data_IF_919000555795
#
_entry.id   IF_919000555795
#
_cell.length_a   1.000
_cell.length_b   1.000
_cell.length_c   1.000
_cell.angle_alpha   90.00
_cell.angle_beta   90.00
_cell.angle_gamma   90.00
#
_symmetry.space_group_name_H-M   'P 1'
#
loop_
_entity.id
_entity.type
_entity.pdbx_description
1 polymer ?
#
# COMPACT_ATOMS: atom_id res chain seq x y z
N UNK A 1 6.43 -10.99 5.05
CA UNK A 1 6.76 -11.77 5.07
C UNK A 1 6.74 -12.73 3.91
N UNK A 2 7.90 -13.03 3.81
CA UNK A 2 8.31 -13.91 1.85
C UNK A 2 8.47 -15.34 2.41
N UNK A 3 7.76 -15.96 1.77
CA UNK A 3 7.65 -17.35 1.58
C UNK A 3 9.45 -17.73 0.78
N UNK A 4 9.56 -18.99 1.90
CA UNK A 4 11.06 -19.11 1.34
C UNK A 4 10.70 -20.77 0.14
N UNK A 5 11.57 -20.58 -1.01
CA UNK A 5 11.48 -21.82 -1.60
C UNK A 5 12.72 -22.81 -1.16
N UNK A 6 12.54 -23.84 -1.55
CA UNK A 6 13.60 -25.33 -1.05
C UNK A 6 13.88 -24.59 0.39
N UNK A 7 15.34 -25.23 0.38
CA UNK A 7 16.20 -25.07 1.58
C UNK A 7 15.66 -25.95 2.51
N UNK A 8 15.93 -26.06 4.23
CA UNK A 8 15.58 -26.84 5.03
C UNK A 8 14.57 -26.06 6.30
N UNK A 9 14.17 -24.47 5.67
CA UNK A 9 12.79 -24.12 6.21
C UNK A 9 11.83 -24.73 6.27
N UNK A 10 11.33 -25.69 4.92
CA UNK A 10 9.98 -26.31 5.12
C UNK A 10 9.13 -25.37 4.75
N UNK A 11 9.63 -24.21 3.82
CA UNK A 11 8.19 -23.13 3.50
C UNK A 11 8.34 -22.34 4.19
N UNK A 12 8.86 -22.21 5.46
CA UNK A 12 8.63 -21.19 6.52
C UNK A 12 9.10 -19.82 6.23
N UNK A 13 8.12 -18.74 6.72
CA UNK A 13 8.81 -17.46 5.76
C UNK A 13 9.94 -17.06 6.66
N UNK A 14 10.35 -16.14 6.02
CA UNK A 14 11.98 -14.92 6.16
C UNK A 14 11.96 -14.76 7.35
N UNK A 15 12.51 -14.89 8.48
CA UNK A 15 12.45 -14.29 9.77
C UNK A 15 13.82 -13.13 9.48
N UNK A 16 12.57 -11.56 9.94
CA UNK A 16 13.82 -10.53 9.80
C UNK A 16 13.94 -9.85 11.11
N UNK A 17 14.88 -9.35 11.79
CA UNK A 17 16.10 -9.92 11.37
C UNK A 17 16.58 -10.86 11.37
N UNK A 18 17.50 -11.68 10.50
CA UNK A 18 18.31 -13.03 11.09
C UNK A 18 19.50 -12.88 11.26
N UNK A 19 20.41 -13.84 12.31
CA UNK A 19 21.38 -13.34 11.96
C UNK A 19 22.47 -14.93 11.74
N UNK A 20 23.89 -14.11 11.22
CA UNK A 20 24.60 -15.16 10.41
C UNK A 20 25.90 -14.84 10.25
N UNK A 21 26.71 -15.32 10.48
CA UNK A 21 28.48 -15.05 10.89
C UNK A 21 28.74 -13.54 11.99
N UNK A 22 27.27 -14.01 12.85
CA UNK A 22 27.57 -12.54 13.90
C UNK A 22 27.45 -11.14 13.57
N UNK A 23 26.82 -11.54 12.66
CA UNK A 23 25.89 -9.94 11.32
C UNK A 23 24.64 -10.64 11.42
N UNK A 24 23.47 -8.93 11.82
CA UNK A 24 22.45 -9.39 11.68
C UNK A 24 21.81 -8.95 9.85
N UNK A 25 21.07 -9.47 9.61
CA UNK A 25 20.18 -9.30 8.53
C UNK A 25 18.94 -9.07 8.29
N UNK A 26 18.21 -8.54 7.73
CA UNK A 26 16.80 -7.50 7.27
C UNK A 26 16.31 -8.02 6.35
N UNK A 27 17.32 -8.68 5.43
CA UNK A 27 16.61 -9.02 4.14
C UNK A 27 17.07 -10.55 3.75
N UNK A 28 17.05 -10.60 2.50
CA UNK A 28 17.57 -12.31 1.67
C UNK A 28 18.61 -11.76 1.03
N UNK A 29 20.26 -12.14 2.00
CA UNK A 29 20.99 -12.18 1.83
C UNK A 29 22.00 -13.52 0.36
N UNK A 30 23.18 -12.98 -0.42
CA UNK A 30 23.76 -13.87 -1.11
C UNK A 30 24.99 -14.21 -0.31
N UNK A 31 24.95 -13.86 0.89
CA UNK A 31 26.90 -14.37 1.53
C UNK A 31 26.77 -15.45 1.98
N UNK A 32 27.92 -16.12 2.10
CA UNK A 32 28.01 -17.54 2.56
C UNK A 32 27.63 -18.37 1.14
N UNK A 33 27.29 -18.20 -0.23
CA UNK A 33 27.21 -18.82 -0.72
C UNK A 33 27.43 -18.38 -2.34
N UNK A 34 28.11 -18.91 -3.19
CA UNK A 34 28.75 -18.64 -4.46
C UNK A 34 28.09 -18.83 -6.07
N UNK A 35 26.96 -19.57 -5.46
CA UNK A 35 25.94 -19.30 -7.02
C UNK A 35 24.36 -18.41 -7.06
N UNK A 36 24.87 -17.39 -5.95
CA UNK A 36 24.17 -16.14 -6.28
C UNK A 36 22.67 -16.16 -5.87
N UNK A 37 22.26 -17.33 -5.66
CA UNK A 37 21.19 -17.33 -5.17
C UNK A 37 20.88 -17.01 -3.70
N UNK A 38 19.66 -16.05 -3.72
CA UNK A 38 19.13 -14.98 -2.28
C UNK A 38 18.56 -16.20 -1.15
N UNK A 39 19.33 -16.15 -0.38
CA UNK A 39 18.45 -16.70 1.19
C UNK A 39 18.20 -16.21 2.41
N UNK A 40 17.34 -16.80 2.96
CA UNK A 40 17.65 -15.98 4.38
C UNK A 40 17.12 -16.94 5.69
N UNK A 41 17.75 -16.76 6.56
CA UNK A 41 17.16 -17.34 8.17
C UNK A 41 15.54 -17.44 8.24
N UNK A 42 15.32 -18.74 8.59
CA UNK A 42 13.98 -19.16 9.09
C UNK A 42 13.55 -18.92 10.49
N UNK A 43 14.24 -18.83 11.60
CA UNK A 43 14.78 -18.29 12.43
C UNK A 43 15.85 -16.89 12.94
N UNK A 44 15.43 -16.27 13.98
CA UNK A 44 16.36 -15.58 14.83
C UNK A 44 17.99 -15.57 14.28
N UNK A 45 18.35 -16.50 14.84
CA UNK A 45 19.64 -16.85 14.81
C UNK A 45 19.92 -18.28 13.94
N UNK A 46 20.62 -17.92 12.44
CA UNK A 46 20.78 -19.09 11.51
C UNK A 46 22.01 -19.63 12.16
N UNK A 47 22.78 -19.16 13.29
CA UNK A 47 24.49 -19.77 13.48
C UNK A 47 23.92 -20.62 14.29
N UNK A 48 22.71 -20.54 14.78
CA UNK A 48 22.01 -21.49 16.26
C UNK A 48 21.79 -22.62 15.19
N UNK A 49 20.89 -22.42 14.89
CA UNK A 49 19.53 -23.04 14.45
C UNK A 49 19.33 -23.70 12.60
N UNK A 50 20.38 -22.90 12.30
CA UNK A 50 20.31 -23.44 10.68
C UNK A 50 19.48 -24.01 9.56
N UNK A 51 18.26 -23.14 10.32
CA UNK A 51 17.00 -23.11 9.35
C UNK A 51 16.89 -22.06 8.13
N UNK A 52 17.10 -22.47 6.62
CA UNK A 52 16.70 -21.50 6.16
C UNK A 52 15.80 -21.87 4.69
N UNK A 53 16.12 -21.18 4.19
CA UNK A 53 15.39 -21.06 2.48
C UNK A 53 15.28 -20.10 1.51
N UNK A 54 14.96 -20.62 0.67
CA UNK A 54 15.64 -19.25 -0.29
C UNK A 54 14.72 -18.42 -1.16
N UNK A 55 14.63 -17.12 -1.31
CA UNK A 55 13.86 -16.03 -1.20
C UNK A 55 13.03 -16.54 -3.12
N UNK A 56 12.59 -16.08 -3.53
CA UNK A 56 11.44 -15.89 -4.66
C UNK A 56 11.61 -14.02 -4.41
N UNK A 57 12.53 -14.21 -5.74
CA UNK A 57 13.44 -12.45 -5.90
C UNK A 57 12.27 -11.65 -6.76
N UNK A 58 11.39 -11.06 -6.29
CA UNK A 58 10.60 -9.77 -7.11
C UNK A 58 11.05 -8.45 -6.50
N UNK A 59 13.09 -8.56 -6.37
CA UNK A 59 13.73 -6.89 -6.49
C UNK A 59 14.60 -7.27 -7.36
N UNK A 60 14.35 -6.89 -8.52
CA UNK A 60 15.58 -6.07 -9.53
C UNK A 60 17.03 -7.03 -9.85
N UNK A 61 16.73 -8.20 -9.82
CA UNK A 61 17.35 -8.94 -10.59
C UNK A 61 17.32 -9.11 -12.27
N UNK A 62 18.68 -8.92 -12.78
CA UNK A 62 18.50 -8.98 -14.16
C UNK A 62 17.74 -10.26 -15.33
N UNK A 63 17.27 -10.21 -15.90
CA UNK A 63 15.91 -11.67 -16.79
C UNK A 63 16.88 -11.84 -17.86
N UNK A 64 17.42 -12.91 -17.82
CA UNK A 64 18.32 -13.35 -19.29
C UNK A 64 19.94 -12.27 -19.17
N UNK A 65 20.22 -12.22 -20.42
CA UNK A 65 21.54 -11.33 -21.31
C UNK A 65 22.74 -12.16 -20.31
N UNK A 66 23.67 -12.03 -20.10
CA UNK A 66 25.06 -12.51 -19.56
C UNK A 66 25.61 -12.72 -17.85
N UNK A 67 24.50 -11.78 -17.37
CA UNK A 67 25.00 -11.41 -15.68
C UNK A 67 24.48 -12.28 -15.14
N UNK A 68 23.56 -13.70 -15.48
CA UNK A 68 23.25 -14.55 -14.55
C UNK A 68 21.89 -14.37 -13.14
N UNK A 69 21.07 -13.30 -13.54
CA UNK A 69 20.26 -12.72 -12.50
C UNK A 69 20.80 -12.08 -12.01
N UNK A 70 22.07 -11.34 -11.96
CA UNK A 70 23.21 -10.32 -10.79
C UNK A 70 22.36 -9.07 -11.49
N UNK A 71 22.03 -7.99 -10.33
CA UNK A 71 21.20 -7.09 -10.19
C UNK A 71 21.86 -5.91 -11.30
N UNK A 72 20.94 -4.60 -11.72
CA UNK A 72 21.05 -3.54 -12.20
C UNK A 72 22.74 -2.76 -11.16
N UNK A 73 23.90 -2.36 -11.76
CA UNK A 73 24.24 -0.90 -10.82
C UNK A 73 24.25 0.31 -11.75
N UNK A 74 23.48 0.71 -11.02
CA UNK A 74 23.53 2.26 -11.06
C UNK A 74 23.85 3.42 -9.90
N UNK A 75 24.52 4.75 -10.94
CA UNK A 75 25.17 4.55 -12.74
C UNK A 75 26.02 3.48 -13.04
N UNK A 76 25.64 3.51 -14.65
CA UNK A 76 26.40 2.84 -15.25
C UNK A 76 26.47 3.51 -16.51
N UNK A 77 27.92 3.25 -17.44
CA UNK A 77 28.41 3.83 -18.28
C UNK A 77 28.43 2.90 -19.37
N UNK A 78 27.56 3.73 -20.50
CA UNK A 78 27.31 3.00 -22.11
C UNK A 78 27.65 3.77 -23.23
N UNK A 79 28.03 3.70 -23.82
CA UNK A 79 28.71 4.22 -25.49
C UNK A 79 28.60 5.75 -24.61
N UNK A 80 29.73 5.98 -23.50
CA UNK A 80 29.95 7.22 -22.66
C UNK A 80 29.17 8.02 -22.39
N UNK A 81 27.81 7.43 -22.35
CA UNK A 81 26.88 8.31 -21.24
C UNK A 81 26.58 7.35 -20.21
N UNK A 82 26.08 7.76 -18.82
CA UNK A 82 25.64 8.08 -17.74
C UNK A 82 24.44 7.43 -17.69
N UNK A 83 23.87 6.37 -17.32
CA UNK A 83 22.27 5.99 -16.84
C UNK A 83 22.23 5.48 -15.83
N UNK A 84 21.36 6.07 -15.24
CA UNK A 84 20.75 5.88 -13.34
C UNK A 84 19.44 5.00 -13.58
N UNK A 85 19.40 4.43 -14.57
CA UNK A 85 17.91 4.62 -15.12
C UNK A 85 18.11 2.53 -16.24
N UNK A 86 17.18 1.88 -15.71
CA UNK A 86 16.93 0.76 -17.11
C UNK A 86 16.66 1.73 -18.97
N UNK A 87 17.68 1.31 -19.47
CA UNK A 87 17.16 2.18 -21.03
C UNK A 87 17.36 1.12 -22.01
N UNK A 88 16.54 1.99 -23.21
CA UNK A 88 16.28 0.53 -24.64
C UNK A 88 17.76 1.75 -25.44
N UNK A 89 18.47 2.52 -25.07
CA UNK A 89 19.32 2.39 -25.79
C UNK A 89 20.71 1.69 -26.24
N UNK A 90 20.21 1.29 -27.71
CA UNK A 90 21.51 0.31 -28.57
C UNK A 90 20.36 -0.59 -28.58
N UNK A 91 19.15 -0.57 -28.65
CA UNK A 91 18.28 -1.77 -29.13
C UNK A 91 17.15 -1.33 -29.90
N UNK A 92 16.98 -1.96 -30.67
CA UNK A 92 15.55 -1.75 -31.62
C UNK A 92 14.09 -2.40 -31.31
N UNK A 93 14.35 -3.78 -30.66
CA UNK A 93 12.64 -3.65 -29.71
C UNK A 93 12.38 -3.17 -28.66
N UNK A 94 12.71 -2.19 -28.08
CA UNK A 94 11.94 -1.51 -27.08
C UNK A 94 12.66 -1.90 -25.44
N UNK A 95 12.83 -3.12 -25.58
CA UNK A 95 13.25 -3.46 -24.02
C UNK A 95 14.01 -3.22 -23.36
N UNK A 96 13.77 -2.48 -22.33
CA UNK A 96 14.63 -2.22 -21.51
C UNK A 96 15.81 -3.05 -20.93
N UNK A 97 17.27 -2.72 -20.58
CA UNK A 97 17.83 -3.61 -19.85
C UNK A 97 18.78 -2.33 -18.84
N UNK A 98 19.79 -2.98 -18.38
CA UNK A 98 20.76 -2.23 -17.42
C UNK A 98 22.25 -3.06 -17.34
N UNK A 99 23.17 -2.32 -17.16
CA UNK A 99 24.54 -3.42 -16.63
C UNK A 99 24.21 -3.44 -15.79
N UNK A 100 24.67 -4.88 -15.14
CA UNK A 100 25.35 -5.53 -13.77
C UNK A 100 26.33 -4.61 -13.11
N UNK A 101 27.13 -3.94 -13.64
CA UNK A 101 28.14 -3.34 -13.28
C UNK A 101 28.50 -2.18 -14.09
N UNK A 102 29.77 -0.96 -13.07
CA UNK A 102 29.31 0.21 -12.94
C UNK A 102 30.23 0.89 -14.95
N UNK A 103 30.66 0.07 -15.30
CA UNK A 103 30.66 0.31 -16.91
C UNK A 103 30.34 -0.88 -17.58
N UNK A 104 29.16 -0.56 -18.62
CA UNK A 104 29.58 -1.14 -19.50
C UNK A 104 30.13 -1.70 -20.95
N UNK A 105 30.53 -0.56 -21.42
CA UNK A 105 31.83 -0.59 -22.08
C UNK A 105 32.96 -1.20 -21.91
N UNK A 106 33.44 -1.40 -20.61
CA UNK A 106 34.70 -1.73 -19.80
C UNK A 106 33.96 -3.53 -20.15
N UNK A 107 33.13 -3.43 -19.23
CA UNK A 107 32.65 -5.15 -18.50
C UNK A 107 31.94 -6.15 -19.53
N UNK A 108 31.10 -5.01 -20.54
CA UNK A 108 30.23 -6.22 -21.07
C UNK A 108 28.81 -6.79 -20.60
N UNK A 109 28.67 -6.66 -18.88
CA UNK A 109 27.76 -7.37 -18.13
C UNK A 109 26.75 -6.83 -18.20
N UNK A 110 25.51 -7.20 -18.81
CA UNK A 110 24.02 -6.58 -18.67
C UNK A 110 23.07 -7.63 -18.28
N UNK A 111 22.07 -7.34 -18.21
CA UNK A 111 20.56 -8.37 -18.46
C UNK A 111 19.68 -7.38 -19.00
N UNK A 112 18.52 -7.68 -19.04
CA UNK A 112 17.07 -7.16 -19.27
C UNK A 112 16.98 -6.88 -17.67
N UNK A 113 16.33 -5.56 -17.54
CA UNK A 113 15.14 -5.24 -16.00
C UNK A 113 14.11 -6.27 -16.02
N UNK A 114 14.00 -6.65 -15.37
CA UNK A 114 12.60 -7.49 -15.48
C UNK A 114 11.79 -5.91 -15.34
N UNK A 115 10.88 -6.08 -16.28
CA UNK A 115 10.09 -5.16 -16.64
C UNK A 115 9.41 -4.96 -14.98
N UNK A 116 9.13 -3.99 -14.47
CA UNK A 116 7.86 -3.88 -13.39
C UNK A 116 6.54 -4.92 -14.97
N UNK A 117 6.69 -5.61 -14.68
CA UNK A 117 5.73 -6.77 -15.88
C UNK A 117 4.90 -6.77 -15.14
N UNK A 118 3.91 -7.37 -16.32
CA UNK A 118 2.54 -8.29 -15.76
C UNK A 118 2.73 -9.32 -14.74
N UNK A 119 1.74 -9.17 -14.03
CA UNK A 119 2.21 -10.36 -12.83
C UNK A 119 1.66 -11.50 -13.57
N UNK A 120 2.33 -12.91 -13.94
CA UNK A 120 1.53 -14.14 -15.12
C UNK A 120 0.27 -14.46 -14.39
N UNK A 121 0.37 -14.59 -12.87
CA UNK A 121 -0.58 -15.11 -12.16
C UNK A 121 -1.60 -13.97 -12.07
N UNK A 122 -1.72 -12.58 -12.39
CA UNK A 122 -3.12 -11.94 -12.33
C UNK A 122 -3.50 -11.91 -13.95
N UNK A 123 -3.12 -12.00 -14.73
CA UNK A 123 -3.08 -11.97 -16.03
C UNK A 123 -4.00 -13.04 -16.44
N UNK A 124 -2.80 -14.25 -16.14
CA UNK A 124 -3.46 -15.72 -16.35
C UNK A 124 -4.82 -15.95 -15.82
N UNK A 125 -4.61 -15.60 -14.59
CA UNK A 125 -5.96 -15.11 -13.93
C UNK A 125 -7.23 -14.39 -14.46
N UNK A 126 -7.06 -13.47 -15.20
CA UNK A 126 -8.17 -12.72 -15.98
C UNK A 126 -8.62 -13.66 -17.34
N UNK A 127 -7.06 -14.20 -17.98
CA UNK A 127 -7.95 -14.96 -19.10
C UNK A 127 -8.34 -16.30 -19.04
N UNK A 128 -7.88 -16.71 -17.43
CA UNK A 128 -8.83 -17.95 -17.53
C UNK A 128 -10.27 -17.55 -17.01
N UNK A 129 -10.59 -16.50 -16.65
CA UNK A 129 -11.83 -15.68 -16.85
C UNK A 129 -12.68 -15.72 -18.05
N UNK A 130 -11.76 -15.55 -18.93
CA UNK A 130 -12.58 -15.64 -19.92
C UNK A 130 -12.67 -16.76 -20.74
N UNK A 131 -11.45 -17.69 -20.63
CA UNK A 131 -12.03 -19.11 -21.00
C UNK A 131 -12.56 -19.82 -19.76
N UNK A 132 -13.44 -18.91 -18.72
CA UNK A 132 -14.50 -19.65 -18.28
C UNK A 132 -15.97 -19.28 -18.88
N UNK A 133 -15.58 -18.36 -19.74
CA UNK A 133 -16.81 -17.49 -20.50
C UNK A 133 -17.25 -16.36 -19.80
N UNK A 134 -16.64 -15.90 -18.89
CA UNK A 134 -16.55 -14.57 -18.22
C UNK A 134 -16.17 -13.19 -19.17
N UNK A 135 -17.59 -12.10 -19.20
CA UNK A 135 -16.50 -11.19 -20.05
C UNK A 135 -15.94 -10.07 -19.46
N UNK A 136 -15.29 -8.90 -19.70
CA UNK A 136 -15.03 -7.89 -18.74
C UNK A 136 -16.07 -7.43 -17.57
N UNK A 137 -15.41 -6.53 -16.77
CA UNK A 137 -16.31 -6.30 -15.76
C UNK A 137 -16.12 -4.50 -15.49
N UNK A 138 -17.32 -3.67 -15.37
CA UNK A 138 -17.14 -2.62 -15.17
C UNK A 138 -16.23 -2.10 -13.85
N UNK A 139 -16.61 -2.88 -12.82
CA UNK A 139 -16.33 -2.53 -11.58
C UNK A 139 -14.41 -3.08 -11.71
N UNK A 140 -13.93 -1.77 -11.24
CA UNK A 140 -12.82 -1.20 -10.90
C UNK A 140 -11.90 -2.04 -10.21
N UNK A 141 -12.75 -2.64 -9.27
CA UNK A 141 -11.91 -3.86 -8.00
C UNK A 141 -12.15 -5.34 -8.77
N UNK A 142 -12.75 -5.90 -9.54
CA UNK A 142 -12.61 -6.75 -10.12
C UNK A 142 -11.70 -7.52 -11.12
N UNK A 143 -11.15 -8.28 -10.83
CA UNK A 143 -10.38 -9.09 -11.93
C UNK A 143 -10.71 -8.72 -12.92
N UNK A 144 -11.70 -9.33 -13.62
CA UNK A 144 -12.30 -9.26 -14.89
C UNK A 144 -12.27 -7.48 -15.22
N UNK A 145 -12.00 -6.67 -14.87
CA UNK A 145 -11.77 -5.32 -15.00
C UNK A 145 -10.53 -5.25 -16.53
N UNK A 146 -11.12 -4.10 -17.68
CA UNK A 146 -9.63 -4.33 -18.89
C UNK A 146 -8.45 -3.78 -18.44
N UNK A 147 -8.33 -2.74 -17.27
CA UNK A 147 -7.21 -2.27 -17.01
C UNK A 147 -6.21 -2.99 -16.07
N UNK A 148 -4.77 -3.65 -16.37
CA UNK A 148 -4.45 -4.42 -15.74
C UNK A 148 -3.62 -3.25 -13.77
N UNK A 149 -3.83 -3.97 -13.24
CA UNK A 149 -3.30 -3.42 -11.87
C UNK A 149 -3.09 -4.57 -10.97
N UNK A 150 -1.75 -3.90 -10.74
CA UNK A 150 -0.85 -4.99 -9.89
C UNK A 150 -1.55 -5.08 -8.16
N UNK A 151 -1.73 -6.18 -7.62
CA UNK A 151 -1.94 -6.14 -6.65
C UNK A 151 -1.27 -7.45 -5.91
N UNK A 152 -0.22 -7.02 -4.64
CA UNK A 152 0.30 -7.78 -3.41
C UNK A 152 -0.80 -9.03 -2.97
N UNK A 153 -1.27 -9.20 -2.24
CA UNK A 153 -2.28 -9.82 -2.17
C UNK A 153 -3.70 -10.00 -2.68
N UNK A 154 -3.67 -10.43 -3.54
CA UNK A 154 -4.80 -10.69 -4.33
C UNK A 154 -6.35 -11.26 -3.84
N UNK A 155 -7.48 -10.82 -4.11
CA UNK A 155 -8.44 -11.52 -4.11
C UNK A 155 -9.37 -11.13 -4.73
N UNK A 156 -10.23 -11.94 -5.31
CA UNK A 156 -11.74 -12.38 -6.49
C UNK A 156 -12.61 -10.64 -5.22
N UNK A 157 -12.49 -10.06 -6.57
CA UNK A 157 -13.80 -9.32 -5.94
C UNK A 157 -15.12 -10.45 -6.13
N UNK A 158 -16.31 -9.48 -5.17
CA UNK A 158 -17.81 -9.93 -5.16
C UNK A 158 -18.21 -10.09 -6.63
N UNK A 159 -18.05 -9.40 -7.39
CA UNK A 159 -18.65 -9.43 -8.69
C UNK A 159 -17.85 -11.07 -9.53
N UNK A 160 -16.76 -10.81 -9.41
CA UNK A 160 -16.18 -11.60 -10.34
C UNK A 160 -16.63 -13.12 -9.74
N UNK A 161 -16.75 -13.09 -8.54
CA UNK A 161 -17.42 -14.50 -7.79
C UNK A 161 -18.84 -14.77 -8.28
N UNK A 162 -19.18 -13.94 -8.28
CA UNK A 162 -20.83 -13.69 -8.75
C UNK A 162 -21.22 -14.07 -9.94
N UNK A 163 -20.17 -13.71 -11.20
CA UNK A 163 -20.50 -13.64 -12.22
C UNK A 163 -19.46 -15.26 -12.77
N UNK A 164 -19.01 -15.67 -12.03
CA UNK A 164 -18.28 -17.32 -12.51
C UNK A 164 -19.64 -18.28 -11.42
N UNK A 165 -20.21 -17.79 -10.68
CA UNK A 165 -21.46 -18.68 -9.92
C UNK A 165 -22.30 -18.16 -11.23
N UNK A 166 -22.72 -17.32 -11.25
CA UNK A 166 -23.92 -17.48 -12.15
C UNK A 166 -24.24 -18.50 -13.38
N UNK A 167 -22.85 -18.51 -13.97
CA UNK A 167 -22.67 -19.38 -14.93
C UNK A 167 -22.50 -20.80 -14.32
N UNK A 168 -21.90 -21.18 -13.51
CA UNK A 168 -21.68 -22.42 -13.24
C UNK A 168 -22.05 -23.44 -11.58
N UNK A 169 -22.60 -22.11 -11.06
CA UNK A 169 -23.57 -22.44 -10.13
C UNK A 169 -25.09 -22.61 -10.17
N UNK A 170 -25.26 -24.29 -10.42
CA UNK A 170 -26.44 -24.61 -10.59
C UNK A 170 -27.00 -24.70 -8.87
N UNK A 171 -28.59 -24.24 -8.42
CA UNK A 171 -28.87 -24.39 -7.66
C UNK A 171 -28.57 -25.70 -6.85
N UNK A 172 -28.35 -26.15 -5.69
CA UNK A 172 -28.75 -27.23 -5.03
C UNK A 172 -29.76 -27.55 -5.00
N UNK A 173 -30.51 -27.69 -6.07
CA UNK A 173 -31.86 -28.86 -6.27
C UNK A 173 -31.58 -30.04 -5.59
N UNK A 174 -31.28 -30.17 -4.32
CA UNK A 174 -31.26 -31.40 -3.56
C UNK A 174 -32.79 -31.68 -3.27
N UNK A 175 -33.80 -32.08 -4.43
CA UNK A 175 -34.81 -32.85 -3.83
C UNK A 175 -34.61 -33.57 -2.48
N UNK A 176 -35.60 -33.25 -1.51
CA UNK A 176 -35.15 -34.34 0.07
C UNK A 176 -35.37 -35.45 -0.50
N UNK A 177 -34.84 -36.16 -0.95
CA UNK A 177 -34.33 -37.56 -0.87
C UNK A 177 -34.05 -38.11 0.42
N UNK A 178 -35.20 -39.53 0.87
CA UNK A 178 -34.57 -39.91 1.74
C UNK A 178 -33.55 -40.87 2.28
N UNK A 179 -32.73 -40.05 2.46
CA UNK A 179 -31.32 -40.76 2.52
C UNK A 179 -29.98 -39.96 3.41
N UNK A 180 -29.24 -40.14 4.27
CA UNK A 180 -28.32 -39.42 4.91
C UNK A 180 -27.02 -39.34 3.97
N UNK A 181 -27.26 -37.97 3.49
CA UNK A 181 -26.54 -37.30 2.35
C UNK A 181 -25.65 -36.64 2.90
N UNK A 182 -24.17 -36.13 2.22
CA UNK A 182 -23.00 -35.32 2.50
C UNK A 182 -23.64 -34.07 3.18
N UNK A 183 -23.17 -33.15 4.02
CA UNK A 183 -23.59 -32.20 4.98
C UNK A 183 -23.52 -30.79 3.70
N UNK A 184 -24.06 -30.01 4.24
CA UNK A 184 -23.87 -28.68 3.29
C UNK A 184 -22.74 -28.29 2.93
N UNK A 185 -22.62 -27.83 1.54
CA UNK A 185 -21.19 -27.49 0.90
C UNK A 185 -21.57 -25.98 1.59
N UNK A 186 -19.75 -25.84 1.60
CA UNK A 186 -19.48 -24.21 2.46
C UNK A 186 -20.55 -23.01 1.67
N UNK A 187 -20.25 -22.72 3.02
CA UNK A 187 -21.68 -21.41 2.80
C UNK A 187 -20.78 -20.50 1.41
N UNK A 188 -20.99 -19.40 0.29
CA UNK A 188 -20.44 -18.67 -0.15
C UNK A 188 -19.69 -17.70 0.51
N UNK A 189 -18.50 -17.75 0.40
CA UNK A 189 -17.34 -16.45 1.14
C UNK A 189 -17.99 -15.44 -0.44
N UNK A 190 -18.17 -14.35 0.68
CA UNK A 190 -18.67 -12.72 0.32
C UNK A 190 -16.95 -12.50 0.24
N UNK A 191 -16.87 -11.83 -1.27
CA UNK A 191 -15.69 -11.16 -1.86
C UNK A 191 -16.06 -9.71 -1.37
N UNK A 192 -14.81 -9.16 -1.38
CA UNK A 192 -14.65 -7.44 -1.48
C UNK A 192 -15.87 -6.80 -2.24
N UNK A 193 -16.36 -5.83 -2.33
CA UNK A 193 -17.45 -5.32 -2.74
C UNK A 193 -16.52 -3.54 -2.99
N UNK A 194 -17.27 -2.90 -4.30
CA UNK A 194 -16.38 -1.84 -4.49
C UNK A 194 -17.47 -0.62 -4.24
N UNK A 195 -16.99 0.08 -2.86
CA UNK A 195 -17.82 0.95 -2.44
C UNK A 195 -18.28 1.85 -3.92
N UNK A 196 -19.91 2.58 -3.64
CA UNK A 196 -20.22 3.19 -4.51
C UNK A 196 -20.50 4.62 -4.06
N UNK A 197 -19.98 5.78 -4.76
CA UNK A 197 -20.42 7.06 -4.01
C UNK A 197 -21.69 7.61 -3.92
N UNK A 198 -22.49 8.16 -3.05
CA UNK A 198 -23.93 8.82 -3.39
C UNK A 198 -24.95 7.88 -2.91
N UNK A 199 -24.65 6.48 -3.58
CA UNK A 199 -25.54 5.31 -3.35
C UNK A 199 -26.14 5.36 -1.94
N UNK A 200 -24.91 5.33 -0.81
CA UNK A 200 -24.91 4.43 0.03
C UNK A 200 -24.15 5.97 1.27
N UNK A 201 -24.03 5.79 2.39
CA UNK A 201 -23.27 6.66 3.25
C UNK A 201 -22.00 5.66 3.53
N UNK A 202 -21.15 6.47 3.30
CA UNK A 202 -19.86 5.50 3.62
C UNK A 202 -18.82 6.96 4.47
N UNK A 203 -18.01 5.69 4.96
CA UNK A 203 -16.76 6.54 6.65
C UNK A 203 -15.61 5.87 5.82
N UNK A 204 -14.81 6.90 5.47
CA UNK A 204 -14.08 7.09 4.85
C UNK A 204 -13.05 6.60 5.70
N UNK A 205 -11.53 5.74 5.52
CA UNK A 205 -10.52 5.18 6.26
C UNK A 205 -10.21 6.45 6.48
N UNK A 206 -9.49 7.41 5.51
CA UNK A 206 -8.36 8.40 5.70
C UNK A 206 -8.87 9.71 4.31
N UNK A 207 -8.89 10.94 4.31
CA UNK A 207 -8.73 11.99 3.92
C UNK A 207 -7.77 12.89 4.07
N UNK A 208 -7.13 13.51 2.94
CA UNK A 208 -5.64 14.17 2.72
C UNK A 208 -5.48 15.07 1.59
N UNK A 209 -4.42 15.91 1.71
CA UNK A 209 -4.34 16.84 -0.07
C UNK A 209 -2.81 15.84 0.01
N UNK A 210 -2.82 15.78 -1.03
CA UNK A 210 -1.35 15.24 -1.63
C UNK A 210 -1.26 15.70 -2.82
N UNK A 211 0.11 16.58 -2.58
CA UNK A 211 0.51 17.38 -3.83
C UNK A 211 -0.77 18.57 -4.63
N UNK A 212 -1.26 18.91 -3.48
CA UNK A 212 -2.67 19.89 -4.44
C UNK A 212 -4.08 19.13 -4.91
N UNK A 213 -3.94 17.35 -4.75
CA UNK A 213 -4.91 16.88 -4.68
C UNK A 213 -5.73 16.53 -3.79
N UNK A 214 -7.04 16.49 -3.41
CA UNK A 214 -7.72 15.43 -1.87
C UNK A 214 -7.76 14.81 -2.32
N UNK A 215 -7.72 13.37 -1.57
CA UNK A 215 -8.02 11.72 -1.49
C UNK A 215 -8.77 11.66 -0.47
N UNK A 216 -9.73 10.75 -1.32
CA UNK A 216 -10.33 10.08 -0.42
C UNK A 216 -10.55 8.52 -0.35
N UNK A 217 -9.65 7.84 0.81
CA UNK A 217 -9.80 6.35 1.15
C UNK A 217 -11.08 5.78 1.48
N UNK A 218 -11.13 4.66 1.03
CA UNK A 218 -12.20 3.43 1.31
C UNK A 218 -11.80 1.86 0.99
N UNK A 219 -11.63 1.20 2.33
CA UNK A 219 -10.76 -0.35 2.03
C UNK A 219 -9.78 0.01 0.95
N UNK A 220 -9.68 -0.75 -0.14
CA UNK A 220 -8.95 -1.06 -1.04
C UNK A 220 -8.95 0.35 -2.63
N UNK A 221 -10.63 1.43 -1.77
CA UNK A 221 -10.34 2.10 -3.57
C UNK A 221 -9.79 3.40 -2.78
N UNK A 222 -9.84 4.61 -3.98
CA UNK A 222 -9.57 5.87 -3.34
C UNK A 222 -10.47 6.58 -4.28
N UNK A 223 -10.83 8.09 -4.31
CA UNK A 223 -11.21 8.71 -5.21
C UNK A 223 -10.64 9.82 -4.85
N UNK A 224 -10.21 10.76 -5.84
CA UNK A 224 -9.65 11.97 -6.05
C UNK A 224 -10.16 13.12 -6.59
N UNK A 225 -9.61 14.30 -6.21
CA UNK A 225 -10.12 15.48 -6.89
C UNK A 225 -9.33 16.82 -6.65
N UNK A 226 -9.23 17.52 -7.52
CA UNK A 226 -8.13 18.92 -7.82
C UNK A 226 -9.27 20.13 -7.28
N UNK A 227 -10.28 19.95 -7.25
CA UNK A 227 -11.37 20.98 -6.54
C UNK A 227 -12.62 20.21 -5.79
N UNK A 228 -11.89 20.67 -4.06
CA UNK A 228 -12.74 19.60 -3.03
C UNK A 228 -14.42 19.90 -3.13
N UNK A 229 -14.57 20.66 -3.89
CA UNK A 229 -16.28 21.16 -4.65
C UNK A 229 -17.17 20.40 -5.74
N UNK A 230 -15.97 19.67 -6.47
CA UNK A 230 -16.50 19.02 -7.77
C UNK A 230 -16.64 17.51 -6.88
N UNK A 231 -17.24 17.08 -7.79
CA UNK A 231 -17.11 15.78 -7.89
C UNK A 231 -15.81 14.76 -8.21
N UNK A 232 -15.86 13.63 -7.03
CA UNK A 232 -14.45 13.17 -7.39
C UNK A 232 -14.30 12.28 -8.04
N UNK A 233 -13.36 11.70 -9.09
CA UNK A 233 -13.07 10.85 -9.72
C UNK A 233 -12.79 9.72 -9.05
N UNK A 234 -13.16 8.34 -9.91
CA UNK A 234 -13.12 7.08 -8.62
C UNK A 234 -14.05 6.28 -9.11
N UNK A 235 -13.80 5.14 -8.52
CA UNK A 235 -13.07 4.59 -7.78
C UNK A 235 -11.99 4.48 -8.22
N UNK A 236 -11.04 4.47 -7.88
CA UNK A 236 -9.70 3.57 -8.45
C UNK A 236 -9.23 2.28 -7.12
N UNK A 237 -8.38 1.70 -7.48
CA UNK A 237 -7.40 1.26 -7.02
C UNK A 237 -6.22 1.69 -5.77
N UNK A 238 -6.03 1.44 -4.60
CA UNK A 238 -5.19 2.25 -3.76
C UNK A 238 -3.88 2.00 -4.49
N UNK A 239 -3.54 0.31 -4.72
CA UNK A 239 -2.21 -0.03 -5.40
C UNK A 239 -1.81 0.06 -6.75
N UNK A 240 -2.58 1.02 -7.35
CA UNK A 240 -2.37 1.35 -8.62
C UNK A 240 -1.45 2.57 -8.19
N UNK A 241 -1.17 2.86 -7.30
CA UNK A 241 -0.21 3.88 -6.55
C UNK A 241 0.86 3.64 -5.80
N UNK A 242 0.18 2.76 -4.94
CA UNK A 242 0.70 2.47 -3.32
C UNK A 242 0.59 1.05 -3.40
N UNK A 243 1.70 -0.05 -4.16
CA UNK A 243 1.58 -1.38 -3.87
C UNK A 243 1.60 -2.23 -2.44
N UNK A 244 2.45 -0.86 -2.06
CA UNK A 244 3.00 -2.01 -1.07
C UNK A 244 2.48 -1.87 0.27
N UNK A 245 1.16 -0.67 0.41
CA UNK A 245 0.00 -0.70 1.32
C UNK A 245 -0.58 -1.86 1.29
N UNK A 246 -1.44 -2.18 2.77
CA UNK A 246 -2.23 -2.91 3.00
C UNK A 246 -3.56 -2.55 2.51
N UNK A 247 -4.82 -3.78 2.66
CA UNK A 247 -5.90 -3.08 1.86
C UNK A 247 -6.77 -2.15 2.64
N UNK A 248 -6.40 -1.78 3.68
CA UNK A 248 -7.17 -0.84 4.09
C UNK A 248 -6.22 -0.09 5.12
N UNK A 249 -5.97 1.72 4.97
CA UNK A 249 -5.71 2.27 5.86
C UNK A 249 -6.58 2.49 6.53
N UNK A 250 -5.56 3.48 7.82
CA UNK A 250 -6.31 3.95 9.22
C UNK A 250 -5.89 5.42 9.36
N UNK A 251 -5.08 6.28 8.24
CA UNK A 251 -4.89 7.56 8.45
C UNK A 251 -3.35 8.22 7.24
N UNK A 252 -3.98 9.03 6.63
CA UNK A 252 -2.74 9.53 5.84
C UNK A 252 -2.65 11.04 5.88
N UNK A 253 -1.12 11.66 5.94
CA UNK A 253 -1.01 12.68 5.30
C UNK A 253 0.40 13.24 4.49
N UNK A 254 0.27 14.25 4.10
CA UNK A 254 1.21 14.16 3.65
C UNK A 254 2.21 15.42 4.57
N UNK A 255 3.53 15.21 4.44
CA UNK A 255 4.81 16.05 4.80
C UNK A 255 5.16 17.21 4.59
N UNK A 256 4.55 18.45 4.86
CA UNK A 256 4.82 19.60 3.51
C UNK A 256 6.81 20.04 3.31
N UNK A 257 7.16 19.51 4.16
CA UNK A 257 9.28 20.12 3.57
C UNK A 257 9.43 19.07 2.73
N UNK A 258 9.27 17.72 2.83
CA UNK A 258 10.01 16.51 2.35
C UNK A 258 8.48 16.23 0.52
N UNK A 259 7.50 16.50 0.58
CA UNK A 259 5.87 16.62 -0.32
C UNK A 259 6.03 14.78 -0.39
N UNK A 260 5.92 14.19 0.61
CA UNK A 260 5.89 12.98 1.56
C UNK A 260 5.01 12.15 1.35
N UNK A 261 3.98 11.46 1.45
CA UNK A 261 2.40 10.78 1.57
C UNK A 261 3.54 10.33 2.80
N UNK A 262 2.68 9.97 3.70
CA UNK A 262 2.75 9.29 4.79
C UNK A 262 1.27 8.70 5.47
N UNK A 263 1.53 7.07 5.37
CA UNK A 263 0.07 6.40 5.41
C UNK A 263 0.50 5.47 6.95
N UNK A 264 -0.76 5.41 7.64
CA UNK A 264 -0.74 4.48 8.80
C UNK A 264 -1.93 3.08 8.32
N UNK A 265 -1.39 2.26 8.95
CA UNK A 265 -2.29 1.28 9.37
C UNK A 265 -1.73 -0.27 10.64
N UNK A 266 -3.00 0.20 11.20
CA UNK A 266 -2.80 -0.90 12.49
C UNK A 266 -1.12 -0.36 12.84
N UNK A 267 -0.10 -1.22 13.13
CA UNK A 267 1.02 -0.80 14.15
C UNK A 267 2.26 -0.45 13.57
N UNK A 268 1.77 -0.16 12.17
CA UNK A 268 2.84 0.42 11.47
C UNK A 268 2.44 1.61 10.03
N UNK A 269 3.39 2.16 9.89
CA UNK A 269 3.42 3.52 8.81
C UNK A 269 4.01 3.25 8.06
N UNK A 270 3.98 3.86 6.49
CA UNK A 270 4.28 3.84 5.24
C UNK A 270 4.76 5.42 4.80
N UNK A 271 6.15 5.53 4.21
CA UNK A 271 6.41 6.72 3.43
C UNK A 271 6.45 6.91 2.28
N UNK A 272 5.94 7.52 1.43
CA UNK A 272 6.42 7.70 0.13
C UNK A 272 6.55 8.84 -0.36
N UNK A 273 7.36 8.79 -1.15
CA UNK A 273 7.73 9.82 -2.12
C UNK A 273 7.64 10.09 -3.89
N UNK A 274 6.45 10.11 -3.76
CA UNK A 274 5.57 10.03 -5.57
C UNK A 274 4.78 8.44 -5.10
N UNK A 275 5.12 7.69 -5.52
CA UNK A 275 4.76 6.12 -6.05
C UNK A 275 5.73 5.42 -5.45
N UNK A 276 6.94 5.97 -5.07
CA UNK A 276 7.98 5.11 -4.23
C UNK A 276 7.80 5.20 -2.80
N UNK A 277 8.12 3.76 -2.13
CA UNK A 277 7.97 3.70 -1.05
C UNK A 277 9.62 3.82 -0.76
N UNK A 278 10.14 4.36 0.46
CA UNK A 278 11.14 5.07 0.93
C UNK A 278 11.61 3.97 1.62
N UNK A 279 12.88 3.82 1.81
CA UNK A 279 13.61 2.63 1.97
C UNK A 279 13.57 2.95 3.54
N UNK A 280 13.22 1.30 4.19
CA UNK A 280 13.34 1.01 5.13
C UNK A 280 11.84 1.25 5.85
N UNK A 281 10.67 1.55 5.18
CA UNK A 281 9.55 1.78 5.36
C UNK A 281 8.75 0.17 5.12
N UNK A 282 7.57 -0.41 5.71
CA UNK A 282 7.09 0.25 6.77
C UNK A 282 7.92 -0.04 7.92
N UNK A 283 7.45 0.85 8.91
CA UNK A 283 8.06 1.14 10.06
C UNK A 283 6.81 0.97 11.27
N UNK A 284 7.18 0.42 12.64
CA UNK A 284 6.47 0.56 13.59
C UNK A 284 5.75 2.05 14.34
N UNK A 285 4.90 2.07 14.74
CA UNK A 285 4.47 3.65 15.22
C UNK A 285 5.62 3.94 16.27
N UNK A 286 6.26 2.78 17.11
CA UNK A 286 7.13 3.57 18.11
C UNK A 286 8.31 3.85 17.45
N UNK A 287 8.84 3.86 16.45
CA UNK A 287 9.91 4.23 15.30
C UNK A 287 9.72 5.98 15.35
N UNK A 288 8.12 5.94 15.06
CA UNK A 288 7.80 7.63 14.95
C UNK A 288 7.77 8.14 16.58
N UNK A 289 8.22 7.87 17.71
CA UNK A 289 7.92 8.24 18.79
C UNK A 289 6.67 7.94 19.54
N UNK A 290 5.76 7.28 18.81
CA UNK A 290 4.44 6.55 19.75
C UNK A 290 4.43 5.39 20.61
N UNK A 291 4.16 5.59 22.26
CA UNK A 291 4.07 4.67 22.71
C UNK A 291 3.49 3.33 22.23
N UNK A 292 3.52 2.13 23.13
CA UNK A 292 3.09 0.98 22.67
C UNK A 292 1.86 0.21 22.71
N UNK A 293 0.84 1.49 23.35
CA UNK A 293 -0.09 1.09 23.54
C UNK A 293 -0.87 1.58 22.54
N UNK A 294 -0.56 2.44 21.68
CA UNK A 294 -1.06 2.98 20.31
C UNK A 294 -1.21 2.52 19.26
N UNK A 295 -1.73 1.12 19.24
CA UNK A 295 -1.51 0.19 17.96
C UNK A 295 -2.44 0.42 16.39
N UNK A 296 -3.40 2.04 17.02
CA UNK A 296 -3.50 1.84 15.76
C UNK A 296 -3.56 3.54 15.47
N UNK A 297 -3.41 4.55 14.42
CA UNK A 297 -4.18 5.70 14.40
C UNK A 297 -5.27 6.41 14.19
N UNK A 298 -6.15 7.06 14.10
CA UNK A 298 -7.19 7.26 13.65
C UNK A 298 -7.40 8.39 12.75
N UNK A 299 -6.63 9.41 12.67
CA UNK A 299 -5.92 10.51 11.46
C UNK A 299 -4.81 10.95 12.15
N UNK A 300 -4.64 11.76 10.78
CA UNK A 300 -3.40 12.18 10.97
C UNK A 300 -3.50 13.58 9.36
N UNK A 301 -2.87 14.75 9.93
CA UNK A 301 -2.55 15.83 8.90
C UNK A 301 -1.44 16.77 9.71
N UNK A 302 -1.21 17.41 8.43
CA UNK A 302 0.02 18.46 9.28
C UNK A 302 -0.84 19.78 9.15
N UNK A 303 -0.54 20.83 9.98
CA UNK A 303 -1.01 22.24 10.59
C UNK A 303 -0.51 22.92 9.67
N UNK A 304 -0.92 23.75 9.01
CA UNK A 304 -0.68 24.93 7.83
C UNK A 304 -0.02 25.92 8.60
N UNK A 305 -0.37 26.21 10.21
CA UNK A 305 -0.21 27.77 10.80
C UNK A 305 0.77 27.21 11.77
N UNK A 306 1.25 26.43 11.92
CA UNK A 306 2.66 25.57 12.64
C UNK A 306 3.55 24.52 12.04
N UNK A 307 3.28 24.20 11.10
CA UNK A 307 3.70 23.06 10.44
C UNK A 307 4.34 21.96 11.30
N UNK A 308 3.44 21.32 11.96
CA UNK A 308 3.24 20.23 12.70
C UNK A 308 2.04 19.81 12.29
N UNK A 309 2.86 18.15 12.88
CA UNK A 309 1.91 17.06 12.25
C UNK A 309 0.98 16.70 13.86
N UNK A 310 0.10 15.94 13.65
CA UNK A 310 -0.78 15.95 14.51
C UNK A 310 -1.82 14.74 14.08
N UNK A 311 -1.48 13.78 15.16
CA UNK A 311 -1.29 12.43 14.89
C UNK A 311 -2.77 12.15 16.35
N UNK A 312 -4.17 11.52 15.83
CA UNK A 312 -5.46 11.32 16.46
C UNK A 312 -5.12 9.77 16.75
N UNK A 313 -5.17 9.47 18.10
CA UNK A 313 -5.96 8.03 18.50
C UNK A 313 -6.67 8.09 19.82
N UNK A 314 -7.83 7.13 19.65
CA UNK A 314 -8.91 7.71 20.56
C UNK A 314 -9.12 8.96 20.98
N UNK A 315 -9.36 9.37 22.06
CA UNK A 315 -9.25 10.64 23.03
C UNK A 315 -8.08 11.88 23.03
N UNK A 316 -6.76 11.38 22.18
CA UNK A 316 -5.63 11.90 22.22
C UNK A 316 -5.52 12.07 20.96
N UNK A 317 -4.25 13.09 21.34
CA UNK A 317 -3.91 13.26 19.89
C UNK A 317 -2.05 13.71 20.59
N UNK A 318 -1.00 13.60 19.47
CA UNK A 318 0.47 13.63 19.57
C UNK A 318 0.59 14.65 18.56
N UNK A 319 1.91 15.53 19.16
CA UNK A 319 2.31 16.76 18.36
C UNK A 319 4.10 16.00 17.61
N UNK A 320 3.95 16.26 16.15
CA UNK A 320 5.41 15.37 15.84
C UNK A 320 5.69 16.83 14.80
N UNK A 321 7.17 16.59 15.04
CA UNK A 321 8.14 17.75 14.78
C UNK A 321 8.84 17.16 13.62
N UNK A 322 8.49 17.37 12.30
CA UNK A 322 8.69 17.28 10.70
C UNK A 322 10.34 17.51 10.86
N UNK A 323 10.85 19.28 11.53
CA UNK A 323 12.18 19.01 11.65
C UNK A 323 13.30 18.13 11.97
N UNK A 324 12.65 18.15 13.28
CA UNK A 324 13.69 17.38 14.21
C UNK A 324 13.43 16.05 14.41
N UNK A 325 12.38 15.07 13.66
CA UNK A 325 11.85 14.14 13.39
C UNK A 325 11.41 13.19 14.50
N UNK A 326 10.66 14.29 15.40
CA UNK A 326 10.66 13.87 17.39
C UNK A 326 9.29 14.03 17.33
N UNK A 327 8.84 13.37 18.36
CA UNK A 327 7.35 13.73 19.04
C UNK A 327 7.92 15.18 20.12
N UNK A 328 6.88 16.16 20.25
CA UNK A 328 6.96 16.95 21.29
C UNK A 328 7.06 16.41 22.42
N UNK A 329 7.42 17.24 23.76
CA UNK A 329 7.68 16.19 24.82
C UNK A 329 6.29 16.77 25.73
N UNK A 330 5.71 17.71 24.93
CA UNK A 330 3.84 18.01 25.62
C UNK A 330 2.93 17.13 25.12
N UNK A 331 3.52 15.71 24.51
CA UNK A 331 2.40 14.88 24.02
C UNK A 331 1.84 13.78 24.65
N UNK A 332 0.99 13.10 24.84
CA UNK A 332 -0.44 13.20 24.62
C UNK A 332 -1.20 14.29 25.44
N UNK A 333 -1.85 14.58 24.96
CA UNK A 333 -2.76 15.83 25.27
C UNK A 333 -4.14 15.33 25.02
N UNK A 334 -5.33 15.40 25.24
CA UNK A 334 -6.54 15.18 25.10
C UNK A 334 -7.25 16.01 24.14
N UNK A 335 -7.79 15.37 23.03
CA UNK A 335 -8.79 16.22 22.22
C UNK A 335 -9.51 17.28 22.51
N UNK A 336 -10.43 16.66 23.23
CA UNK A 336 -10.95 18.06 23.82
C UNK A 336 -10.48 19.21 24.65
N UNK A 337 -9.52 19.08 25.60
CA UNK A 337 -8.10 20.16 25.63
C UNK A 337 -7.88 21.35 25.19
N UNK A 338 -7.69 20.92 23.88
CA UNK A 338 -7.05 21.69 22.39
C UNK A 338 -7.75 21.84 21.45
N UNK A 339 -8.84 21.23 20.93
CA UNK A 339 -9.61 21.23 20.20
C UNK A 339 -11.29 21.91 20.25
N UNK A 340 -11.35 22.23 21.15
CA UNK A 340 -12.81 22.64 21.49
C UNK A 340 -14.03 21.84 20.20
N UNK A 341 -15.01 21.09 20.83
CA UNK A 341 -16.14 20.86 19.70
C UNK A 341 -15.72 19.11 18.92
N UNK A 342 -14.11 19.23 18.58
CA UNK A 342 -14.04 18.29 17.96
C UNK A 342 -14.52 16.52 19.26
N UNK A 343 -15.04 15.87 18.36
CA UNK A 343 -15.05 14.79 18.54
C UNK A 343 -13.92 13.84 19.01
N UNK A 344 -14.06 12.70 20.10
CA UNK A 344 -12.75 12.00 19.91
C UNK A 344 -13.01 10.27 18.32
N UNK A 345 -12.44 9.72 18.63
CA UNK A 345 -12.28 9.16 17.71
C UNK A 345 -12.35 9.57 16.02
N UNK A 346 -11.37 10.35 15.74
CA UNK A 346 -12.28 10.75 14.55
C UNK A 346 -11.65 9.98 13.72
N UNK A 347 -12.82 10.06 11.91
CA UNK A 347 -12.21 8.96 11.12
C UNK A 347 -11.22 9.85 10.38
N UNK A 348 -11.22 11.05 10.14
CA UNK A 348 -9.94 12.03 9.27
C UNK A 348 -9.81 13.20 9.74
N UNK A 349 -8.54 13.56 9.39
CA UNK A 349 -8.61 15.50 9.35
C UNK A 349 -7.78 15.94 8.21
N UNK A 350 -8.32 16.75 7.55
CA UNK A 350 -7.86 17.74 6.16
C UNK A 350 -7.42 18.62 6.36
N UNK A 351 -6.12 19.29 6.82
CA UNK A 351 -5.92 20.35 6.37
C UNK A 351 -5.70 21.12 5.24
N UNK A 352 -6.53 21.99 3.95
CA UNK A 352 -6.05 22.68 2.81
C UNK A 352 -5.14 23.91 3.37
N UNK A 353 -4.16 23.68 3.07
CA UNK A 353 -2.94 24.02 3.07
C UNK A 353 -3.29 25.96 3.00
N UNK A 354 -3.54 26.28 2.25
CA UNK A 354 -4.34 27.86 1.98
C UNK A 354 -5.39 28.53 2.48
N UNK A 355 -6.45 27.92 2.50
CA UNK A 355 -8.03 27.79 2.77
C UNK A 355 -8.01 28.48 4.69
N UNK A 356 -6.80 28.44 5.36
CA UNK A 356 -7.18 28.95 6.58
C UNK A 356 -8.01 27.60 7.45
N UNK A 357 -8.83 26.73 7.15
CA UNK A 357 -9.36 25.80 7.55
C UNK A 357 -8.72 24.37 7.90
N UNK A 358 -9.31 23.87 8.84
CA UNK A 358 -9.24 22.74 8.95
C UNK A 358 -10.06 21.66 9.53
N UNK A 359 -10.63 20.97 8.42
CA UNK A 359 -11.68 19.75 8.48
C UNK A 359 -11.87 18.22 9.26
N UNK A 360 -12.81 18.02 10.53
CA UNK A 360 -12.36 16.74 10.94
C UNK A 360 -13.76 16.29 10.39
N UNK A 361 -13.13 14.86 10.34
CA UNK A 361 -14.56 13.61 9.69
C UNK A 361 -15.15 12.92 10.61
N UNK A 362 -15.71 12.58 11.14
CA UNK A 362 -16.59 11.77 11.32
C UNK A 362 -18.25 11.49 11.26
N UNK A 363 -17.73 9.72 11.08
CA UNK A 363 -19.50 9.58 10.46
C UNK A 363 -19.55 9.80 8.71
N UNK A 364 -20.51 10.89 9.09
CA UNK A 364 -21.07 11.15 7.59
C UNK A 364 -21.16 12.88 7.83
N UNK A 365 -21.02 13.13 8.62
CA UNK A 365 -20.43 14.60 8.43
C UNK A 365 -18.89 14.74 8.86
N UNK A 366 -18.87 16.27 8.72
CA UNK A 366 -17.18 17.10 8.98
C UNK A 366 -18.16 18.10 9.97
N UNK A 367 -16.70 18.92 10.31
CA UNK A 367 -16.26 20.21 11.15
C UNK A 367 -15.64 20.87 10.50
N UNK A 368 -16.14 22.01 10.35
CA UNK A 368 -14.85 22.60 9.03
C UNK A 368 -14.54 23.91 11.16
N UNK A 369 -13.21 23.47 10.39
CA UNK A 369 -12.49 24.79 11.94
C UNK A 369 -11.85 25.87 11.82
N UNK A 370 -12.00 26.76 11.60
CA UNK A 370 -10.83 28.20 11.63
C UNK A 370 -9.72 28.23 12.21
N UNK A 371 -8.56 28.21 11.35
CA UNK A 371 -7.26 27.78 12.21
C UNK A 371 -6.90 29.49 13.18
N UNK A 372 -7.24 30.19 12.74
CA UNK A 372 -6.96 31.44 13.41
C UNK A 372 -7.49 31.39 14.92
N UNK A 373 -9.23 31.40 14.88
CA UNK A 373 -9.97 31.59 16.44
C UNK A 373 -9.82 29.83 17.13
N UNK A 374 -9.67 28.84 16.13
CA UNK A 374 -10.01 27.56 16.57
C UNK A 374 -11.42 27.64 16.50
N UNK A 375 -12.29 28.04 16.21
CA UNK A 375 -13.89 27.64 16.17
C UNK A 375 -14.53 26.68 15.45
N UNK A 376 -15.25 26.47 15.62
CA UNK A 376 -15.72 25.54 14.52
C UNK A 376 -16.98 26.52 14.23
N UNK A 377 -16.94 26.63 13.10
CA UNK A 377 -17.60 27.46 11.85
C UNK A 377 -18.89 27.18 11.14
N UNK A 378 -18.94 25.41 10.64
CA UNK A 378 -19.82 24.87 10.04
C UNK A 378 -19.49 23.17 10.32
N UNK A 379 -20.71 22.53 10.10
CA UNK A 379 -20.77 21.05 10.61
C UNK A 379 -21.72 20.53 9.17
N UNK A 380 -20.90 19.95 8.38
CA UNK A 380 -21.84 20.11 6.93
C UNK A 380 -21.52 18.23 7.04
N UNK A 381 -22.29 17.94 5.81
CA UNK A 381 -22.48 16.47 5.93
C UNK A 381 -21.76 16.07 4.17
N UNK A 382 -20.85 15.03 4.22
CA UNK A 382 -19.34 14.46 3.60
C UNK A 382 -20.41 14.72 1.94
N UNK A 383 -21.15 13.53 1.83
CA UNK A 383 -21.92 13.24 0.63
C UNK A 383 -22.20 14.46 -0.11
N UNK A 384 -23.03 15.57 0.74
CA UNK A 384 -23.46 16.96 -0.05
C UNK A 384 -22.18 17.87 -0.44
N UNK A 385 -21.50 18.44 0.55
CA UNK A 385 -20.41 19.33 0.37
C UNK A 385 -19.24 18.54 -0.26
N UNK A 386 -18.78 17.77 -0.21
CA UNK A 386 -17.45 16.97 -0.64
C UNK A 386 -17.64 15.66 -2.00
N UNK A 387 -18.77 15.37 -1.87
CA UNK A 387 -18.53 14.14 -2.74
C UNK A 387 -19.48 15.21 -4.29
N UNK A 388 -20.45 15.89 -3.93
CA UNK A 388 -20.99 16.57 -5.36
C UNK A 388 -22.12 15.16 -5.39
N UNK A 389 -22.87 14.67 -3.97
CA UNK A 389 -24.08 14.00 -4.05
C UNK A 389 -25.22 15.34 -3.25
#
# INVERSE_FOLDING_TARGET
ALFTMGGNGDGQPCKFPFKFQGQSYDQCTTEGRTDGYRWCGTTEDYDRDKKYGFCPETAMSTVGGNSEGAPCVFPFIFLGNKYESCTSAGRNDGKLWCASTSSYDDDRKWGFCPDQGYSLFLVAAHEFGHAMGLEHSEDPGALMAPIYTYTKNFRLSQDDIKGIQELYEVSTDVEPGPGPGPGPGPRPTLGPVTPELCKHDIVFDGVAQIRGETFFFKDRFMWRTVNPRGKPTGPLLVATFWPDLPEKIDAVYEAPQDEKAVFFSGNEYWVYSASNLDRGYPKKLTNLGLPLDVQRVDAAFNWGRNKRTYIFAGDRYWKYNEEKKKMELASPKFIADSWNGVPDNLDAVLGLGDSGYTYFFKDQYYLQMEDKSLKIVKIGKINSDWLGC
#
